data_IF_463323271641
#
_entry.id   IF_463323271641
#
_cell.length_a   1.000
_cell.length_b   1.000
_cell.length_c   1.000
_cell.angle_alpha   90.00
_cell.angle_beta   90.00
_cell.angle_gamma   90.00
#
_symmetry.space_group_name_H-M   'P 1'
#
loop_
_entity.id
_entity.type
_entity.pdbx_description
1 polymer ?
#
# COMPACT_ATOMS: atom_id res chain seq x y z
N UNK A 1 23.60 0.34 -13.33
CA UNK A 1 21.99 0.58 -13.57
C UNK A 1 21.26 -0.33 -12.74
N UNK A 2 21.31 0.39 -11.84
CA UNK A 2 20.07 0.05 -10.49
C UNK A 2 19.35 -1.01 -11.46
N UNK A 3 19.45 -2.61 -11.05
CA UNK A 3 18.65 -3.53 -11.24
C UNK A 3 17.58 -3.80 -10.71
N UNK A 4 16.32 -3.33 -11.44
CA UNK A 4 14.69 -3.46 -10.30
C UNK A 4 15.17 -4.48 -9.51
N UNK A 5 14.50 -4.40 -8.17
CA UNK A 5 15.26 -5.58 -7.11
C UNK A 5 13.72 -6.70 -7.40
N UNK A 6 13.66 -7.79 -8.14
CA UNK A 6 12.29 -8.20 -8.05
C UNK A 6 12.10 -8.56 -6.96
N UNK A 7 12.44 -8.97 -6.14
CA UNK A 7 11.94 -9.59 -4.11
C UNK A 7 11.15 -8.41 -3.96
N UNK A 8 11.88 -6.87 -4.09
CA UNK A 8 11.50 -5.57 -3.38
C UNK A 8 9.61 -5.49 -4.47
N UNK A 9 10.10 -5.50 -5.69
CA UNK A 9 8.82 -5.55 -6.41
C UNK A 9 7.36 -6.39 -5.74
N UNK A 10 7.74 -8.07 -5.87
CA UNK A 10 6.92 -8.75 -5.19
C UNK A 10 6.33 -8.50 -4.16
N UNK A 11 7.09 -7.85 -3.30
CA UNK A 11 7.03 -7.58 -1.66
C UNK A 11 5.92 -6.59 -1.80
N UNK A 12 5.84 -5.26 -2.54
CA UNK A 12 5.32 -4.32 -3.01
C UNK A 12 4.15 -4.73 -3.67
N UNK A 13 3.90 -5.16 -4.34
CA UNK A 13 2.69 -5.86 -5.25
C UNK A 13 1.65 -6.57 -4.14
N UNK A 14 2.23 -7.31 -3.55
CA UNK A 14 1.26 -8.11 -2.13
C UNK A 14 0.66 -7.11 -1.80
N UNK A 15 1.71 -6.20 -1.01
CA UNK A 15 0.95 -5.39 -0.03
C UNK A 15 -0.09 -4.83 -0.61
N UNK A 16 0.17 -3.89 -1.91
CA UNK A 16 -0.59 -3.23 -2.40
C UNK A 16 -2.12 -3.96 -3.12
N UNK A 17 -2.16 -4.98 -3.41
CA UNK A 17 -2.99 -6.00 -3.65
C UNK A 17 -3.51 -5.91 -2.36
N UNK A 18 -3.75 -7.07 -1.63
CA UNK A 18 -3.82 -6.74 0.14
C UNK A 18 -4.26 -5.21 0.19
N UNK A 19 -4.34 -4.31 0.53
CA UNK A 19 -5.07 -2.88 0.97
C UNK A 19 -6.11 -3.09 -0.04
N UNK A 20 -5.80 -2.70 -1.70
CA UNK A 20 -7.04 -2.90 -2.63
C UNK A 20 -8.15 -3.34 -2.22
N UNK A 21 -7.97 -4.64 -2.10
CA UNK A 21 -8.78 -5.87 -2.01
C UNK A 21 -9.76 -5.71 -0.69
N UNK A 22 -9.85 -4.74 0.24
CA UNK A 22 -9.86 -4.39 1.27
C UNK A 22 -11.16 -3.28 1.06
N UNK A 23 -10.69 -2.48 -0.05
CA UNK A 23 -11.48 -1.40 -0.24
C UNK A 23 -12.72 -1.25 -0.52
N UNK A 24 -13.80 -0.47 -0.40
CA UNK A 24 -15.24 -0.88 -0.43
C UNK A 24 -15.69 -1.02 -2.14
N UNK A 25 -15.92 -2.18 -2.33
CA UNK A 25 -16.28 -2.95 -3.51
C UNK A 25 -17.31 -1.80 -4.24
N UNK A 26 -18.24 -1.18 -4.04
CA UNK A 26 -19.07 -0.34 -4.43
C UNK A 26 -18.59 1.06 -5.08
N UNK A 27 -17.03 1.63 -4.68
CA UNK A 27 -16.56 2.71 -4.82
C UNK A 27 -14.85 2.30 -5.81
N UNK A 28 -15.04 1.33 -6.33
CA UNK A 28 -13.92 0.84 -7.04
C UNK A 28 -13.23 1.71 -7.87
N UNK A 29 -14.11 2.36 -8.44
CA UNK A 29 -13.87 3.18 -9.83
C UNK A 29 -13.74 4.48 -9.68
N UNK A 30 -14.08 5.08 -8.16
CA UNK A 30 -13.39 6.56 -7.44
C UNK A 30 -12.14 5.98 -7.51
N UNK A 31 -11.21 7.11 -7.61
CA UNK A 31 -9.44 7.43 -7.25
C UNK A 31 -9.38 7.24 -5.71
N UNK A 32 -9.80 7.27 -5.06
CA UNK A 32 -9.61 7.66 -3.58
C UNK A 32 -9.76 5.97 -3.18
N UNK A 33 -9.78 5.03 -3.09
CA UNK A 33 -10.27 3.57 -3.76
C UNK A 33 -9.54 2.73 -4.52
N UNK A 34 -8.72 3.33 -5.31
CA UNK A 34 -7.79 2.51 -6.03
C UNK A 34 -5.74 3.17 -5.73
N UNK A 35 -5.36 1.93 -6.28
CA UNK A 35 -3.76 2.08 -6.30
C UNK A 35 -3.05 3.66 -6.64
N UNK A 36 -3.53 4.01 -7.50
CA UNK A 36 -3.61 5.53 -7.45
C UNK A 36 -3.31 6.56 -6.27
N UNK A 37 -3.48 6.60 -5.30
CA UNK A 37 -3.95 6.86 -4.18
C UNK A 37 -3.56 6.47 -3.27
N UNK A 38 -2.57 5.47 -3.67
CA UNK A 38 -1.53 4.90 -2.47
C UNK A 38 0.06 4.76 -2.90
N UNK A 39 0.71 5.23 -2.08
CA UNK A 39 2.24 5.01 -2.52
C UNK A 39 3.29 4.02 -1.79
N UNK A 40 4.12 3.69 -2.18
CA UNK A 40 4.78 2.28 -1.17
C UNK A 40 6.14 2.44 -1.56
N UNK A 41 6.43 2.41 0.38
CA UNK A 41 8.15 2.93 0.60
C UNK A 41 8.52 1.16 0.92
N UNK A 42 9.53 0.68 0.58
CA UNK A 42 10.19 -0.49 0.61
C UNK A 42 11.33 -0.34 1.26
N UNK A 43 11.26 -1.44 2.46
CA UNK A 43 12.67 -1.58 3.62
C UNK A 43 13.26 -2.98 3.46
N UNK A 44 14.52 -2.80 3.34
CA UNK A 44 15.05 -4.44 3.73
C UNK A 44 15.38 -4.72 5.07
N UNK A 45 14.44 -5.72 5.06
CA UNK A 45 14.93 -6.23 6.75
C UNK A 45 15.67 -7.58 7.38
N UNK A 46 16.05 -8.21 8.30
CA UNK A 46 16.49 -9.38 7.76
C UNK A 46 15.97 -10.57 7.55
N UNK A 47 15.88 -11.00 6.45
CA UNK A 47 15.01 -11.68 5.58
C UNK A 47 13.74 -11.44 4.91
N UNK A 48 13.26 -10.04 5.39
CA UNK A 48 12.02 -9.92 4.59
C UNK A 48 12.17 -8.63 4.50
N UNK A 49 10.98 -8.00 3.69
CA UNK A 49 11.07 -6.95 3.04
C UNK A 49 9.66 -5.99 3.93
N UNK A 50 10.06 -4.93 4.63
CA UNK A 50 9.08 -3.93 5.57
C UNK A 50 8.33 -3.37 3.96
N UNK A 51 7.33 -3.19 4.43
CA UNK A 51 6.64 -2.12 3.10
C UNK A 51 5.44 -1.86 3.78
N UNK A 52 5.54 -0.38 3.73
CA UNK A 52 4.83 0.40 4.22
C UNK A 52 3.63 1.13 2.70
N UNK A 53 2.51 1.17 2.93
CA UNK A 53 1.77 1.78 2.44
C UNK A 53 0.69 2.84 2.99
N UNK A 54 1.39 3.85 2.14
CA UNK A 54 1.20 5.08 2.66
C UNK A 54 -0.89 5.18 1.63
N UNK A 55 -1.06 6.22 2.22
CA UNK A 55 -2.21 6.90 1.61
C UNK A 55 -2.11 8.50 0.95
N UNK A 56 -2.27 8.99 -0.29
CA UNK A 56 -1.51 9.55 -1.02
C UNK A 56 -2.89 10.33 -1.72
N UNK A 57 -3.96 10.84 -0.91
CA UNK A 57 -5.26 11.52 -1.62
C UNK A 57 -5.19 12.60 -2.20
N UNK A 58 -3.63 13.22 -2.44
CA UNK A 58 -3.33 14.17 -3.28
C UNK A 58 -3.08 13.84 -4.33
N UNK A 59 -3.02 12.65 -4.64
CA UNK A 59 -2.78 12.05 -6.13
C UNK A 59 -3.98 12.00 -6.89
N UNK A 60 -5.11 12.00 -6.43
CA UNK A 60 -6.37 12.24 -7.03
C UNK A 60 -7.05 13.81 -7.47
N UNK A 61 -7.60 14.13 -8.64
CA UNK A 61 -8.18 15.25 -8.33
C UNK A 61 -9.19 15.27 -7.41
N UNK A 62 -9.41 15.71 -6.43
CA UNK A 62 -10.16 15.73 -5.20
C UNK A 62 -10.96 14.45 -3.95
N UNK A 63 -11.37 14.85 -3.02
CA UNK A 63 -11.56 13.73 -2.14
C UNK A 63 -13.23 13.98 -2.64
N UNK A 64 -13.18 12.23 -3.02
CA UNK A 64 -14.67 12.29 -3.28
C UNK A 64 -15.57 12.07 -1.60
N UNK A 65 -17.36 11.80 -1.95
CA UNK A 65 -17.53 11.77 -0.32
C UNK A 65 -17.47 11.00 0.39
N UNK A 66 -16.94 10.73 1.47
CA UNK A 66 -16.99 10.11 2.62
C UNK A 66 -15.27 9.26 2.06
N UNK A 67 -14.56 10.15 1.98
CA UNK A 67 -13.49 10.39 1.83
C UNK A 67 -12.64 10.82 3.07
N UNK A 68 -11.56 9.92 3.32
CA UNK A 68 -10.80 9.93 4.52
C UNK A 68 -9.66 11.26 4.41
N UNK A 69 -9.26 12.09 5.07
CA UNK A 69 -8.62 13.70 5.27
C UNK A 69 -7.27 12.95 6.31
N UNK A 70 -7.47 12.08 6.59
CA UNK A 70 -5.77 11.19 7.46
C UNK A 70 -4.71 11.25 6.72
N UNK A 71 -4.11 12.40 6.74
CA UNK A 71 -2.66 11.97 5.65
C UNK A 71 -1.75 10.88 6.58
N UNK A 72 -1.82 10.43 7.67
CA UNK A 72 -1.04 9.53 8.61
C UNK A 72 -1.53 8.89 8.69
N UNK A 73 -2.60 7.94 7.82
CA UNK A 73 -3.27 6.51 7.55
C UNK A 73 -2.41 6.06 6.93
N UNK A 74 -1.63 4.61 7.26
CA UNK A 74 -0.88 3.77 6.45
C UNK A 74 -1.07 2.44 6.69
N UNK A 75 -0.55 1.63 6.44
CA UNK A 75 -0.28 0.41 6.71
C UNK A 75 1.25 -0.26 6.80
N UNK A 76 1.60 -1.11 7.71
CA UNK A 76 3.05 -1.95 7.66
C UNK A 76 2.93 -3.40 7.24
N UNK A 77 3.50 -3.46 6.60
CA UNK A 77 3.90 -5.14 5.89
C UNK A 77 4.99 -5.78 6.12
N UNK A 78 5.35 -6.86 6.99
CA UNK A 78 6.25 -8.03 6.58
C UNK A 78 6.10 -8.75 5.60
N UNK A 79 7.40 -8.71 4.67
CA UNK A 79 6.84 -10.19 3.25
C UNK A 79 7.67 -10.68 2.79
N UNK A 80 7.96 -11.85 2.60
CA UNK A 80 8.94 -12.76 2.39
C UNK A 80 9.47 -12.26 0.88
N UNK A 81 10.51 -12.29 0.63
CA UNK A 81 11.16 -12.23 -1.25
C UNK A 81 10.14 -12.63 -2.34
N UNK A 82 9.54 -13.71 -1.83
CA UNK A 82 8.55 -14.97 -2.63
C UNK A 82 6.98 -13.77 -3.06
N UNK A 83 6.99 -12.88 -2.13
CA UNK A 83 5.86 -12.19 -2.45
C UNK A 83 4.26 -12.76 -1.05
N UNK A 84 4.86 -13.32 -0.23
CA UNK A 84 4.42 -13.99 1.39
C UNK A 84 4.30 -12.81 2.22
N UNK A 85 2.95 -12.73 2.66
CA UNK A 85 2.83 -11.70 3.59
C UNK A 85 2.80 -12.54 4.90
N UNK A 86 3.89 -12.09 6.12
CA UNK A 86 3.96 -12.92 7.04
C UNK A 86 3.18 -12.24 8.07
N UNK A 87 3.26 -10.44 8.15
CA UNK A 87 2.43 -9.64 9.34
C UNK A 87 1.86 -8.30 8.38
N UNK A 88 1.28 -7.92 9.22
CA UNK A 88 0.06 -6.69 8.75
C UNK A 88 0.05 -5.98 9.93
N UNK A 89 0.23 -4.31 10.29
CA UNK A 89 -0.09 -3.67 11.09
C UNK A 89 -0.55 -2.53 10.35
N UNK A 90 -2.08 -2.10 10.75
CA UNK A 90 -2.42 -0.52 10.60
C UNK A 90 -2.51 0.07 11.57
N UNK A 91 -2.38 1.62 10.54
CA UNK A 91 -2.10 2.74 11.71
C UNK A 91 -3.25 3.32 10.90
N UNK A 92 -4.21 4.04 11.64
CA UNK A 92 -4.85 5.05 12.11
C UNK A 92 -5.33 5.84 13.38
N UNK A 93 -4.64 6.76 13.44
CA UNK A 93 -5.35 7.25 14.70
C UNK A 93 -6.26 7.94 14.88
#
# INVERSE_FOLDING_TARGET
MATLDGPAILASHAALQDVVSRFPKARRNECIFTARALEVVVGKGKGVYIVRVNRRVDHCEGIGPGGNFELDWFELYAVLPEGRIIERYQYAP
#
